data_IF_269367471272
#
_entry.id   IF_269367471272
#
_cell.length_a   1.000
_cell.length_b   1.000
_cell.length_c   1.000
_cell.angle_alpha   90.00
_cell.angle_beta   90.00
_cell.angle_gamma   90.00
#
_symmetry.space_group_name_H-M   'P 1'
#
loop_
_entity.id
_entity.type
_entity.pdbx_description
1 polymer ?
#
# COMPACT_ATOMS: atom_id res chain seq x y z
N UNK A 1 -11.17 15.23 -3.16
CA UNK A 1 -10.60 14.57 -3.97
C UNK A 1 -9.02 14.03 -3.64
N UNK A 2 -8.58 13.10 -3.55
CA UNK A 2 -7.40 12.95 -3.90
C UNK A 2 -6.72 12.74 -4.47
N UNK A 3 -5.44 13.32 -4.12
CA UNK A 3 -4.08 14.06 -4.80
C UNK A 3 -3.51 12.86 -5.71
N UNK A 4 -3.81 12.56 -7.10
CA UNK A 4 -2.68 11.19 -7.56
C UNK A 4 -1.60 11.86 -7.20
N UNK A 5 -0.54 11.26 -7.36
CA UNK A 5 0.78 11.88 -7.04
C UNK A 5 1.61 11.13 -8.42
N UNK A 6 1.91 11.96 -9.53
CA UNK A 6 3.12 11.24 -10.34
C UNK A 6 4.03 11.42 -9.94
N UNK A 7 4.90 10.71 -9.20
CA UNK A 7 6.28 10.28 -9.13
C UNK A 7 7.07 9.87 -10.57
N UNK A 8 7.97 10.50 -10.78
CA UNK A 8 8.87 10.16 -11.52
C UNK A 8 8.86 11.39 -12.63
N UNK A 9 8.74 12.28 -11.98
CA UNK A 9 9.34 13.76 -12.59
C UNK A 9 10.41 14.95 -12.59
N UNK A 10 11.43 13.55 -11.95
CA UNK A 10 12.80 14.51 -11.59
C UNK A 10 13.84 13.85 -13.23
N UNK A 11 15.14 14.48 -12.61
CA UNK A 11 16.08 14.14 -13.47
C UNK A 11 16.08 12.27 -13.42
N UNK A 12 15.75 11.41 -14.67
CA UNK A 12 15.56 10.46 -14.57
C UNK A 12 17.14 9.71 -13.99
N UNK A 13 18.29 10.18 -14.32
CA UNK A 13 19.17 9.41 -14.18
C UNK A 13 19.71 9.75 -12.80
N UNK A 14 19.69 10.88 -12.38
CA UNK A 14 20.05 11.01 -10.86
C UNK A 14 18.89 10.31 -10.24
N UNK A 15 17.59 10.48 -10.35
CA UNK A 15 16.44 9.61 -9.31
C UNK A 15 17.26 8.21 -9.41
N UNK A 16 17.10 7.69 -10.26
CA UNK A 16 17.57 6.50 -10.84
C UNK A 16 18.76 6.07 -9.80
N UNK A 17 19.69 6.97 -10.10
CA UNK A 17 21.01 6.65 -9.68
C UNK A 17 21.07 6.70 -8.17
N UNK A 18 20.14 7.24 -7.89
CA UNK A 18 19.77 8.05 -5.96
C UNK A 18 19.34 6.35 -5.18
N UNK A 19 18.07 5.99 -5.94
CA UNK A 19 16.91 4.87 -5.95
C UNK A 19 17.77 3.70 -5.47
N UNK A 20 18.59 3.66 -6.71
CA UNK A 20 19.36 1.93 -6.24
C UNK A 20 20.88 2.22 -5.54
N UNK A 21 21.20 3.50 -5.20
CA UNK A 21 22.19 4.14 -4.48
C UNK A 21 23.39 3.55 -5.63
N UNK A 22 22.91 2.94 -6.69
CA UNK A 22 24.23 2.96 -8.03
C UNK A 22 25.98 4.43 -8.13
N UNK A 23 25.42 5.12 -7.35
CA UNK A 23 26.61 6.12 -7.40
C UNK A 23 26.96 6.00 -5.76
N UNK A 24 26.63 5.52 -5.18
CA UNK A 24 27.48 5.46 -3.54
C UNK A 24 28.31 3.89 -3.51
N UNK A 25 29.35 3.81 -4.66
CA UNK A 25 30.32 3.21 -4.32
C UNK A 25 30.47 3.02 -2.91
N UNK A 26 31.04 2.53 -2.13
CA UNK A 26 31.05 2.65 -0.71
C UNK A 26 32.25 3.72 -0.52
N UNK A 27 32.26 4.54 0.52
CA UNK A 27 32.66 5.81 0.36
C UNK A 27 34.06 6.16 0.79
N UNK A 28 34.66 5.90 -0.59
CA UNK A 28 36.21 5.93 -0.61
C UNK A 28 37.17 6.95 -0.28
N UNK A 29 35.77 8.30 0.28
CA UNK A 29 36.05 9.20 1.05
C UNK A 29 35.80 7.90 3.08
N UNK A 30 36.43 7.35 3.24
CA UNK A 30 36.90 7.78 4.34
C UNK A 30 38.03 8.33 4.74
N UNK A 31 37.71 10.08 4.69
CA UNK A 31 38.68 10.95 5.27
C UNK A 31 38.14 10.52 7.34
N UNK A 32 38.76 10.41 8.09
CA UNK A 32 38.50 10.28 9.16
C UNK A 32 38.01 11.49 9.53
N UNK A 33 36.65 11.75 9.64
CA UNK A 33 35.76 13.27 10.13
C UNK A 33 34.91 12.54 10.58
N UNK A 34 34.03 13.52 11.28
CA UNK A 34 32.50 13.27 12.18
C UNK A 34 31.43 12.51 10.84
N UNK A 35 30.57 11.64 11.11
CA UNK A 35 29.85 11.23 10.43
C UNK A 35 28.98 12.78 9.90
N UNK A 36 28.61 12.82 8.79
CA UNK A 36 27.63 14.08 8.34
C UNK A 36 26.42 13.79 9.24
N UNK A 37 26.36 14.86 9.97
CA UNK A 37 24.98 15.23 10.33
C UNK A 37 23.30 14.70 9.63
N UNK A 38 24.14 15.12 7.89
CA UNK A 38 22.74 14.64 7.57
C UNK A 38 22.94 13.63 5.86
N UNK A 39 21.97 12.63 5.75
CA UNK A 39 22.35 11.69 4.86
C UNK A 39 20.87 11.63 4.05
N UNK A 40 20.82 11.12 2.88
CA UNK A 40 19.72 10.77 2.00
C UNK A 40 18.43 9.99 2.85
N UNK A 41 19.14 9.16 3.53
CA UNK A 41 18.06 8.31 4.36
C UNK A 41 17.69 8.89 5.62
N UNK A 42 18.49 9.96 6.38
CA UNK A 42 17.75 10.59 7.60
C UNK A 42 16.92 11.47 6.77
N UNK A 43 16.81 12.19 5.87
CA UNK A 43 16.16 13.13 4.96
C UNK A 43 14.38 12.50 4.24
N UNK A 44 15.09 11.44 4.08
CA UNK A 44 13.58 10.37 3.76
C UNK A 44 12.81 9.69 4.87
N UNK A 45 13.26 9.60 5.85
CA UNK A 45 12.43 8.94 7.00
C UNK A 45 12.12 9.70 7.69
N UNK A 46 12.21 11.14 7.98
CA UNK A 46 11.78 12.03 8.19
C UNK A 46 10.86 12.58 7.68
N UNK A 47 11.20 12.81 6.17
CA UNK A 47 9.77 12.47 5.34
C UNK A 47 8.73 11.54 5.68
N UNK A 48 8.96 10.69 5.69
CA UNK A 48 7.44 9.55 5.68
C UNK A 48 6.95 9.92 7.38
N UNK A 49 7.99 9.84 8.31
CA UNK A 49 7.21 10.60 9.61
C UNK A 49 6.35 11.78 9.22
N UNK A 50 6.77 12.47 8.58
CA UNK A 50 5.96 13.85 7.90
C UNK A 50 4.53 13.23 7.58
N UNK A 51 4.64 12.76 6.13
CA UNK A 51 3.51 12.01 5.37
C UNK A 51 2.97 11.08 6.30
N UNK A 52 3.16 10.22 7.11
CA UNK A 52 2.44 9.54 7.73
C UNK A 52 1.63 10.64 9.47
N UNK A 53 2.03 11.46 9.68
CA UNK A 53 1.64 12.09 10.28
C UNK A 53 0.33 13.16 9.83
N UNK A 54 1.33 13.73 9.23
CA UNK A 54 -0.18 14.89 8.71
C UNK A 54 -0.17 15.17 6.89
N UNK A 55 -0.23 13.36 6.16
CA UNK A 55 -0.31 13.80 4.93
C UNK A 55 0.61 14.36 4.11
N UNK A 56 0.34 14.17 2.44
CA UNK A 56 1.08 14.49 1.45
C UNK A 56 0.90 16.25 1.43
N UNK A 57 -0.15 16.66 1.74
CA UNK A 57 -0.44 17.88 1.78
C UNK A 57 -0.16 18.68 2.79
N UNK A 58 0.94 18.46 3.83
CA UNK A 58 1.71 19.02 4.86
C UNK A 58 3.44 18.49 4.04
N UNK A 59 3.57 17.80 3.61
CA UNK A 59 5.02 17.78 3.08
C UNK A 59 5.71 17.82 2.09
N UNK A 60 6.89 19.49 2.67
CA UNK A 60 7.56 20.27 1.96
C UNK A 60 8.79 19.80 2.45
N UNK A 61 9.67 20.08 1.25
CA UNK A 61 10.98 20.31 1.84
C UNK A 61 11.69 21.39 3.08
N UNK A 62 10.44 22.33 2.66
CA UNK A 62 10.44 23.33 4.19
C UNK A 62 10.32 22.61 5.57
N UNK A 63 9.14 21.30 5.41
CA UNK A 63 8.58 21.26 6.97
C UNK A 63 9.68 19.90 7.06
N UNK A 64 10.04 19.37 5.72
CA UNK A 64 10.88 18.20 6.61
C UNK A 64 12.80 18.59 6.93
N UNK A 65 12.56 19.96 6.26
CA UNK A 65 13.68 20.73 7.00
C UNK A 65 13.55 21.46 8.29
N UNK A 66 12.50 21.51 8.30
CA UNK A 66 12.01 22.61 10.24
C UNK A 66 12.15 21.25 11.09
N UNK A 67 11.54 20.27 10.89
CA UNK A 67 11.96 18.76 11.38
C UNK A 67 13.03 18.60 11.64
N UNK A 68 13.84 18.46 11.13
CA UNK A 68 15.67 18.17 10.97
C UNK A 68 16.55 19.51 12.03
N UNK A 69 15.58 20.27 11.87
CA UNK A 69 16.58 21.84 12.77
C UNK A 69 17.08 22.64 11.29
N UNK A 70 17.43 22.56 10.12
CA UNK A 70 17.78 22.75 9.03
C UNK A 70 17.16 23.60 8.37
N UNK A 71 17.47 24.75 6.81
CA UNK A 71 16.97 25.20 6.22
C UNK A 71 16.53 24.16 4.73
N UNK A 72 15.94 24.46 3.96
CA UNK A 72 15.29 23.53 2.72
C UNK A 72 16.06 23.73 1.54
N UNK A 73 17.24 24.53 1.47
CA UNK A 73 18.20 24.57 0.77
C UNK A 73 18.97 23.94 1.12
N UNK A 74 19.62 23.17 2.30
CA UNK A 74 20.72 22.05 3.05
C UNK A 74 20.06 20.91 2.61
N UNK A 75 18.96 20.48 1.87
CA UNK A 75 17.95 19.77 2.01
C UNK A 75 18.16 18.56 0.09
N UNK A 76 18.11 19.98 -0.94
CA UNK A 76 18.72 20.28 -1.85
C UNK A 76 19.68 19.52 -2.35
N UNK A 77 20.79 19.72 -1.57
CA UNK A 77 22.19 18.96 -1.58
C UNK A 77 21.98 17.14 -1.81
N UNK A 78 20.88 16.80 -0.94
CA UNK A 78 21.13 15.25 -1.20
C UNK A 78 19.65 14.89 -2.13
N UNK A 79 18.30 15.85 -1.72
CA UNK A 79 17.10 15.64 -2.78
C UNK A 79 17.05 16.45 -3.63
N UNK A 80 16.75 16.29 -4.65
CA UNK A 80 16.64 17.84 -5.67
C UNK A 80 15.06 18.18 -6.17
N UNK A 81 13.96 17.39 -5.29
CA UNK A 81 12.83 17.68 -5.55
C UNK A 81 11.87 17.42 -4.59
N UNK A 82 10.81 17.53 -4.51
CA UNK A 82 10.41 16.75 -3.75
C UNK A 82 9.50 15.64 -4.54
N UNK A 83 9.41 15.22 -5.85
CA UNK A 83 8.90 14.68 -6.15
C UNK A 83 9.99 13.24 -6.56
N UNK A 84 11.23 13.55 -6.49
CA UNK A 84 12.46 12.75 -6.00
C UNK A 84 12.62 12.39 -4.83
N UNK A 85 11.98 13.09 -4.02
CA UNK A 85 12.01 12.67 -2.42
C UNK A 85 11.09 11.82 -1.94
N UNK A 86 9.92 11.90 -3.07
CA UNK A 86 8.42 10.94 -2.92
C UNK A 86 8.32 9.63 -3.72
N UNK A 87 9.50 9.79 -4.57
CA UNK A 87 9.90 8.15 -5.20
C UNK A 87 10.97 7.65 -4.18
N UNK A 88 11.89 8.23 -3.54
CA UNK A 88 12.97 7.44 -2.42
C UNK A 88 12.21 7.29 -1.13
N UNK A 89 11.32 7.92 -0.66
CA UNK A 89 10.23 7.45 0.41
C UNK A 89 8.96 6.61 0.25
N UNK A 90 8.99 5.93 -1.08
CA UNK A 90 7.93 5.30 -1.25
C UNK A 90 8.70 3.74 -1.46
N UNK A 91 9.44 3.54 -2.36
CA UNK A 91 10.33 2.67 -2.35
C UNK A 91 11.47 2.42 -0.74
N UNK A 92 11.77 3.41 0.18
CA UNK A 92 12.18 3.07 1.26
C UNK A 92 10.75 2.48 2.06
N UNK A 93 9.80 2.95 2.40
CA UNK A 93 8.70 2.46 2.97
C UNK A 93 8.20 1.04 2.56
N UNK A 94 8.17 0.84 1.04
CA UNK A 94 8.45 -0.39 0.71
C UNK A 94 9.37 -1.70 1.18
N UNK A 95 10.21 -1.07 1.88
CA UNK A 95 11.40 -1.83 2.81
C UNK A 95 11.28 -2.79 4.07
N UNK A 96 9.64 -2.33 4.41
CA UNK A 96 9.38 -3.07 5.65
C UNK A 96 8.59 -4.77 5.03
N UNK A 97 8.03 -4.61 3.37
CA UNK A 97 7.69 -5.41 3.08
C UNK A 97 8.40 -6.13 2.44
N UNK A 98 9.37 -5.76 1.79
CA UNK A 98 10.83 -6.76 0.88
C UNK A 98 10.72 -7.37 1.91
N UNK A 99 11.60 -7.26 3.18
CA UNK A 99 11.84 -7.85 4.58
C UNK A 99 11.08 -8.91 4.67
N UNK A 100 9.95 -8.67 5.08
CA UNK A 100 8.81 -9.91 5.32
C UNK A 100 8.56 -10.83 3.83
N UNK A 101 8.33 -10.20 2.91
CA UNK A 101 7.99 -11.33 2.11
C UNK A 101 9.65 -12.30 1.57
N UNK A 102 10.83 -11.55 1.82
CA UNK A 102 11.95 -12.24 2.07
C UNK A 102 11.90 -13.39 3.03
N UNK A 103 11.60 -13.07 4.19
CA UNK A 103 11.65 -14.40 5.15
C UNK A 103 10.71 -15.36 5.35
N UNK A 104 9.81 -15.01 4.33
CA UNK A 104 8.68 -15.42 4.14
C UNK A 104 8.41 -16.68 3.06
N UNK A 105 9.80 -16.29 2.54
CA UNK A 105 9.97 -17.58 0.70
C UNK A 105 9.97 -19.34 1.42
N UNK A 106 10.49 -19.42 2.83
CA UNK A 106 10.56 -20.53 2.94
C UNK A 106 9.44 -21.21 3.98
N UNK A 107 8.35 -20.78 3.52
CA UNK A 107 6.60 -21.21 4.10
C UNK A 107 5.89 -21.86 2.76
N UNK A 108 5.05 -22.67 3.03
CA UNK A 108 4.39 -22.89 1.93
C UNK A 108 3.53 -21.84 1.12
N UNK A 109 3.69 -22.31 -0.38
CA UNK A 109 3.23 -20.84 -0.96
C UNK A 109 1.86 -20.29 -1.27
N UNK A 110 0.93 -21.20 -0.31
CA UNK A 110 0.31 -20.19 0.39
C UNK A 110 -0.32 -19.31 1.51
N UNK A 111 0.58 -20.07 2.30
CA UNK A 111 1.18 -19.20 3.90
C UNK A 111 1.68 -17.80 3.54
N UNK A 112 2.92 -17.97 2.79
CA UNK A 112 3.85 -17.34 1.81
C UNK A 112 3.08 -16.07 1.24
N UNK A 113 1.90 -16.40 0.55
CA UNK A 113 1.41 -14.96 -0.30
C UNK A 113 -0.12 -14.29 0.75
N UNK A 114 -0.53 -15.42 1.69
CA UNK A 114 -1.41 -14.58 2.50
C UNK A 114 -0.72 -13.65 3.02
N UNK A 115 0.71 -14.28 4.04
CA UNK A 115 1.36 -13.55 4.65
C UNK A 115 1.59 -11.72 4.23
N UNK A 116 2.13 -12.12 3.56
CA UNK A 116 2.54 -11.13 1.99
C UNK A 116 1.36 -9.95 1.44
N UNK A 117 0.05 -10.48 1.46
CA UNK A 117 -0.98 -9.86 1.42
C UNK A 117 -1.53 -9.16 2.42
N UNK A 118 -1.60 -9.76 3.64
CA UNK A 118 -1.81 -9.09 5.05
C UNK A 118 -1.21 -8.19 5.51
N UNK A 119 0.63 -8.24 5.41
CA UNK A 119 1.80 -7.18 5.78
C UNK A 119 0.82 -6.05 4.43
N UNK A 120 0.57 -6.15 3.22
CA UNK A 120 0.47 -5.53 1.96
C UNK A 120 -1.17 -4.57 2.72
N UNK A 121 -1.85 -5.09 3.52
CA UNK A 121 -2.65 -4.54 3.74
C UNK A 121 -2.41 -3.79 5.38
N UNK A 122 -1.77 -4.30 6.29
CA UNK A 122 -1.16 -3.09 7.00
C UNK A 122 -0.10 -2.09 6.43
N UNK A 123 0.37 -2.20 5.92
CA UNK A 123 1.14 -1.35 5.47
C UNK A 123 0.55 -0.03 4.72
N UNK A 124 -0.18 -0.06 4.03
CA UNK A 124 -1.41 0.94 3.04
C UNK A 124 -1.73 1.59 4.74
N UNK A 125 -2.84 0.64 5.60
CA UNK A 125 -2.98 1.24 6.43
C UNK A 125 -2.22 2.37 7.36
N UNK A 126 -0.56 2.03 7.90
CA UNK A 126 -0.10 2.71 8.62
C UNK A 126 0.41 3.60 7.64
N UNK A 127 0.92 3.45 5.92
CA UNK A 127 1.11 4.73 5.28
C UNK A 127 0.17 4.91 4.52
N UNK A 128 -1.09 5.72 4.46
CA UNK A 128 -2.23 5.90 3.90
C UNK A 128 -1.45 6.49 2.65
N UNK A 129 -0.39 7.42 2.69
CA UNK A 129 -0.17 8.35 1.61
C UNK A 129 0.52 7.88 0.28
N UNK A 130 0.94 6.65 0.21
CA UNK A 130 1.18 5.82 -0.42
C UNK A 130 0.38 5.34 -1.26
N UNK A 131 -0.97 5.25 -1.47
CA UNK A 131 -2.34 5.19 -1.85
C UNK A 131 -2.29 6.46 -2.95
N UNK A 132 -1.91 7.33 -2.68
CA UNK A 132 -1.85 8.27 -3.32
C UNK A 132 -0.57 9.02 -4.44
N UNK A 133 0.60 7.57 -4.18
CA UNK A 133 0.92 7.60 -5.70
C UNK A 133 0.76 6.87 -6.38
N UNK A 134 0.78 7.37 -7.80
CA UNK A 134 0.22 6.40 -9.29
C UNK A 134 1.23 5.04 -9.29
N UNK A 135 0.34 4.20 -9.05
CA UNK A 135 0.69 3.22 -10.63
C UNK A 135 0.37 3.01 -11.72
N UNK A 136 0.30 4.51 -12.31
CA UNK A 136 0.55 4.29 -13.77
C UNK A 136 2.13 5.01 -14.22
N UNK A 137 2.69 5.09 -13.40
CA UNK A 137 4.31 6.10 -13.43
C UNK A 137 5.00 5.22 -12.26
N UNK A 138 5.16 3.81 -12.00
CA UNK A 138 4.91 3.50 -10.82
C UNK A 138 6.85 3.60 -10.13
N UNK A 139 7.15 3.68 -9.54
CA UNK A 139 8.87 3.76 -8.63
C UNK A 139 9.17 2.67 -9.14
N UNK A 140 10.21 2.95 -9.71
CA UNK A 140 11.44 1.81 -10.06
C UNK A 140 12.77 1.21 -9.19
N UNK A 141 12.14 1.04 -8.23
CA UNK A 141 12.76 0.79 -6.68
C UNK A 141 13.12 -0.53 -6.35
N UNK A 142 14.25 -0.65 -5.74
CA UNK A 142 15.08 -1.83 -5.69
C UNK A 142 13.76 -2.68 -4.52
N UNK A 143 13.59 -2.16 -3.55
CA UNK A 143 12.90 -2.35 -2.23
C UNK A 143 11.07 -3.03 -3.02
N UNK A 144 10.78 -2.21 -4.04
CA UNK A 144 9.52 -2.76 -4.36
C UNK A 144 9.87 -4.11 -5.54
N UNK A 145 11.26 -4.15 -6.64
CA UNK A 145 11.57 -5.39 -6.91
C UNK A 145 11.78 -6.67 -5.71
N UNK A 146 11.94 -6.20 -4.46
CA UNK A 146 12.42 -7.46 -3.65
C UNK A 146 11.63 -8.36 -3.45
N UNK A 147 10.27 -7.26 -3.32
CA UNK A 147 8.67 -7.63 -3.02
C UNK A 147 8.25 -8.47 -4.09
N UNK A 148 8.79 -7.95 -5.46
CA UNK A 148 8.24 -8.88 -6.38
C UNK A 148 8.67 -10.01 -6.65
N UNK A 149 10.12 -10.13 -6.65
CA UNK A 149 11.57 -11.32 -7.13
C UNK A 149 10.82 -12.37 -5.78
N UNK A 150 10.45 -11.75 -4.27
CA UNK A 150 9.77 -12.68 -3.20
C UNK A 150 8.62 -13.75 -3.65
N UNK A 151 7.91 -12.62 -3.97
CA UNK A 151 6.83 -13.28 -4.26
C UNK A 151 6.46 -14.04 -5.38
N UNK A 152 7.19 -13.90 -6.65
CA UNK A 152 7.53 -14.68 -7.83
C UNK A 152 8.09 -15.89 -7.15
N UNK A 153 8.52 -15.94 -7.04
CA UNK A 153 10.06 -16.82 -6.46
C UNK A 153 9.23 -18.36 -5.80
N UNK A 154 8.29 -17.70 -4.82
CA UNK A 154 7.35 -18.43 -4.09
C UNK A 154 6.49 -19.07 -4.74
N UNK A 155 5.92 -18.45 -6.11
CA UNK A 155 4.72 -18.91 -6.65
C UNK A 155 5.36 -19.87 -8.08
N UNK A 156 6.93 -19.42 -8.03
CA UNK A 156 7.52 -20.10 -9.41
C UNK A 156 7.73 -21.37 -8.85
N UNK A 157 8.09 -21.61 -7.73
CA UNK A 157 8.56 -22.72 -6.80
C UNK A 157 7.58 -23.91 -7.09
N UNK A 158 6.27 -23.29 -6.74
CA UNK A 158 4.90 -23.57 -6.53
C UNK A 158 4.51 -24.31 -7.57
N UNK A 159 4.88 -24.35 -8.76
CA UNK A 159 5.08 -24.27 -10.43
C UNK A 159 4.28 -23.42 -11.03
N UNK A 160 3.51 -21.86 -10.74
CA UNK A 160 2.83 -21.14 -11.63
C UNK A 160 3.50 -21.03 -12.47
N UNK A 161 2.97 -20.67 -13.79
CA UNK A 161 3.15 -20.15 -14.88
C UNK A 161 4.14 -18.40 -14.79
N UNK A 162 5.26 -18.11 -15.69
CA UNK A 162 5.13 -16.63 -16.00
C UNK A 162 4.25 -15.50 -15.72
N UNK A 163 3.79 -15.58 -16.44
CA UNK A 163 2.19 -14.99 -17.26
C UNK A 163 1.40 -15.08 -16.08
N UNK A 164 1.09 -16.24 -15.29
CA UNK A 164 0.08 -16.32 -14.03
C UNK A 164 0.49 -15.41 -12.96
N UNK A 165 1.79 -16.42 -12.85
CA UNK A 165 2.87 -14.95 -11.37
C UNK A 165 2.44 -13.51 -11.87
N UNK A 166 2.93 -12.88 -12.96
CA UNK A 166 2.32 -11.41 -12.86
C UNK A 166 1.35 -10.90 -12.73
N UNK A 167 0.72 -12.09 -13.05
CA UNK A 167 -1.22 -11.69 -13.54
C UNK A 167 -1.77 -11.68 -11.81
N UNK A 168 -0.94 -12.85 -11.16
CA UNK A 168 -1.42 -13.54 -9.90
C UNK A 168 -0.86 -12.22 -8.68
N UNK A 169 0.34 -11.26 -8.80
CA UNK A 169 0.87 -10.75 -8.10
C UNK A 169 0.08 -8.99 -8.21
N UNK A 170 0.15 -9.06 -9.57
CA UNK A 170 -0.49 -7.92 -10.06
C UNK A 170 -2.41 -7.65 -9.41
N UNK A 171 -3.26 -8.81 -9.15
CA UNK A 171 -4.25 -8.77 -9.20
C UNK A 171 -4.21 -8.80 -7.19
N UNK A 172 -3.51 -9.49 -6.83
CA UNK A 172 -3.09 -8.86 -5.30
C UNK A 172 -2.88 -7.73 -5.34
N UNK A 173 -1.81 -7.04 -5.59
CA UNK A 173 -1.79 -5.73 -4.99
C UNK A 173 -2.77 -4.74 -5.24
N UNK A 174 -3.51 -4.93 -6.86
CA UNK A 174 -4.83 -3.97 -7.26
C UNK A 174 -5.80 -4.65 -6.18
N UNK A 175 -6.04 -5.75 -5.51
CA UNK A 175 -7.07 -6.07 -4.29
C UNK A 175 -7.04 -5.32 -2.98
N UNK A 176 -5.97 -5.46 -2.88
CA UNK A 176 -5.50 -5.04 -1.22
C UNK A 176 -5.89 -3.71 -1.36
N UNK A 177 -4.85 -2.97 -2.52
CA UNK A 177 -5.01 -1.21 -2.53
C UNK A 177 -6.11 -0.71 -2.74
N UNK A 178 -7.01 -1.31 -3.37
CA UNK A 178 -8.42 -1.24 -3.63
C UNK A 178 -9.33 -1.39 -1.98
N UNK A 179 -9.25 -2.04 -1.28
CA UNK A 179 -10.13 -2.72 -0.27
C UNK A 179 -9.66 -1.47 0.96
N UNK A 180 -8.10 -1.14 0.62
CA UNK A 180 -7.35 -0.69 1.83
C UNK A 180 -7.69 0.82 1.41
N UNK A 181 -8.15 1.14 0.45
CA UNK A 181 -8.58 2.45 0.04
C UNK A 181 -10.05 2.91 0.47
N UNK A 182 -10.81 1.98 0.37
CA UNK A 182 -11.75 1.99 0.70
C UNK A 182 -12.14 2.03 2.52
N UNK A 183 -11.25 1.41 3.23
CA UNK A 183 -10.93 1.64 4.64
C UNK A 183 -10.22 2.65 5.40
N UNK A 184 -9.47 3.12 4.50
CA UNK A 184 -9.19 4.57 4.58
C UNK A 184 -9.77 5.88 4.46
N UNK A 185 -10.74 5.69 3.77
CA UNK A 185 -11.82 6.59 3.69
C UNK A 185 -13.05 6.74 4.65
N UNK A 186 -13.26 5.23 4.61
CA UNK A 186 -13.96 5.01 5.89
C UNK A 186 -13.54 5.73 7.57
N UNK A 187 -12.15 5.83 8.08
CA UNK A 187 -11.83 6.17 8.93
C UNK A 187 -11.50 7.55 9.03
N UNK A 188 -11.50 8.29 7.98
CA UNK A 188 -11.50 9.75 7.74
C UNK A 188 -12.66 10.71 7.64
N UNK A 189 -13.98 9.91 7.01
CA UNK A 189 -15.27 9.98 6.89
C UNK A 189 -15.75 11.41 8.38
N UNK A 190 -15.77 10.56 9.03
CA UNK A 190 -16.57 11.04 10.51
C UNK A 190 -15.75 12.66 10.17
N UNK A 191 -13.99 12.75 10.39
CA UNK A 191 -13.06 13.65 10.42
C UNK A 191 -13.73 14.89 9.49
N UNK A 192 -13.89 14.49 8.46
CA UNK A 192 -14.42 15.35 7.22
C UNK A 192 -15.67 16.12 7.12
N UNK A 193 -16.60 14.62 7.48
CA UNK A 193 -18.00 15.65 7.37
C UNK A 193 -18.78 16.39 8.42
N UNK A 194 -17.97 15.77 9.60
CA UNK A 194 -18.54 16.37 11.08
C UNK A 194 -19.87 15.27 11.66
N UNK A 195 -19.87 14.20 10.85
CA UNK A 195 -20.84 13.47 11.40
C UNK A 195 -20.39 11.90 11.37
N UNK A 196 -20.49 10.92 12.65
CA UNK A 196 -20.13 9.55 13.19
C UNK A 196 -20.93 9.06 12.42
N UNK A 197 -20.21 7.53 11.78
CA UNK A 197 -20.63 6.98 10.59
C UNK A 197 -21.90 6.11 10.97
N UNK A 198 -22.44 5.84 12.68
CA UNK A 198 -23.61 4.95 12.85
C UNK A 198 -24.73 6.01 12.43
N UNK A 199 -24.48 7.38 13.12
CA UNK A 199 -25.76 8.47 12.58
C UNK A 199 -26.05 8.65 11.05
N UNK A 200 -24.47 8.46 10.20
CA UNK A 200 -24.80 8.84 9.43
C UNK A 200 -25.67 7.13 8.45
N UNK A 201 -25.01 6.35 8.65
CA UNK A 201 -26.02 5.06 8.08
C UNK A 201 -27.32 4.97 9.02
N UNK A 202 -27.80 4.96 10.05
CA UNK A 202 -28.94 5.07 10.51
C UNK A 202 -30.23 5.86 10.14
N UNK A 203 -29.65 7.50 10.24
CA UNK A 203 -30.41 8.75 9.70
C UNK A 203 -30.96 8.17 7.76
N UNK A 204 -29.89 7.75 6.91
CA UNK A 204 -29.96 7.22 5.74
C UNK A 204 -30.71 5.82 5.27
N UNK A 205 -30.93 4.95 6.62
CA UNK A 205 -31.36 3.78 6.31
C UNK A 205 -32.96 3.93 6.37
N UNK A 206 -33.14 5.07 7.36
CA UNK A 206 -34.07 5.31 7.39
C UNK A 206 -35.13 6.26 6.63
N UNK A 207 -34.51 6.79 6.26
CA UNK A 207 -34.75 7.86 5.01
C UNK A 207 -35.34 7.06 3.82
N UNK A 208 -34.59 6.37 3.76
CA UNK A 208 -34.43 5.07 2.35
C UNK A 208 -36.13 4.24 2.88
N UNK A 209 -36.41 3.87 3.83
CA UNK A 209 -37.38 3.34 4.43
C UNK A 209 -38.60 4.41 3.87
N UNK A 210 -38.78 5.29 4.31
CA UNK A 210 -39.87 6.89 3.88
C UNK A 210 -39.87 6.68 2.67
N UNK A 211 -39.07 7.14 2.11
CA UNK A 211 -39.20 7.77 0.71
C UNK A 211 -39.43 6.48 -0.30
N UNK A 212 -38.83 4.89 -0.13
CA UNK A 212 -39.02 3.64 -1.03
C UNK A 212 -39.70 2.44 -0.14
N UNK A 213 -41.32 2.60 0.12
CA UNK A 213 -41.71 1.66 1.13
C UNK A 213 -41.84 0.11 0.23
N UNK A 214 -41.41 0.74 -1.16
CA UNK A 214 -41.79 -0.70 -1.50
C UNK A 214 -40.16 -1.30 -2.29
N UNK A 215 -39.16 -0.86 -1.47
CA UNK A 215 -37.91 -1.17 -1.87
C UNK A 215 -37.50 -2.94 -1.71
N UNK A 216 -38.36 -3.51 -0.76
CA UNK A 216 -38.53 -5.08 -0.89
C UNK A 216 -39.00 -6.00 -1.95
N UNK A 217 -39.69 -5.12 -2.33
CA UNK A 217 -40.55 -5.63 -3.52
C UNK A 217 -39.91 -5.60 -4.92
N UNK A 218 -39.27 -4.14 -5.20
CA UNK A 218 -38.20 -3.90 -5.70
C UNK A 218 -36.65 -4.43 -5.96
N UNK A 219 -36.18 -4.56 -4.67
CA UNK A 219 -34.97 -5.84 -4.59
C UNK A 219 -34.93 -6.94 -3.80
N UNK A 220 -35.91 -7.68 -4.20
CA UNK A 220 -36.08 -8.74 -2.86
C UNK A 220 -35.21 -9.61 -2.60
N UNK A 221 -33.66 -9.36 -3.84
CA UNK A 221 -32.67 -10.55 -3.13
C UNK A 221 -31.94 -9.36 -2.28
N UNK A 222 -31.07 -8.40 -2.85
CA UNK A 222 -30.91 -7.88 -1.55
C UNK A 222 -31.31 -7.47 -0.17
N UNK A 223 -32.73 -7.67 -0.05
CA UNK A 223 -34.01 -7.61 1.11
C UNK A 223 -33.60 -8.88 2.16
N UNK A 224 -33.55 -10.33 1.08
CA UNK A 224 -33.52 -11.54 1.70
C UNK A 224 -31.56 -11.93 2.40
N UNK A 225 -30.86 -11.30 1.64
CA UNK A 225 -29.38 -11.01 2.12
C UNK A 225 -29.63 -10.35 3.43
N UNK A 226 -30.20 -8.80 3.63
CA UNK A 226 -30.21 -8.11 4.75
C UNK A 226 -30.97 -8.59 5.26
N UNK A 227 -31.65 -9.65 5.53
CA UNK A 227 -32.33 -10.73 6.62
C UNK A 227 -31.83 -11.80 7.04
N UNK A 228 -30.62 -11.83 6.23
CA UNK A 228 -30.18 -13.15 6.53
C UNK A 228 -28.83 -12.16 7.45
N UNK A 229 -28.67 -11.29 7.91
CA UNK A 229 -27.41 -10.63 8.32
C UNK A 229 -26.50 -10.39 7.40
N UNK A 230 -26.24 -10.42 5.84
CA UNK A 230 -24.86 -9.84 5.28
C UNK A 230 -24.51 -8.97 5.27
N UNK A 231 -25.26 -8.18 5.99
CA UNK A 231 -25.02 -6.42 5.92
C UNK A 231 -24.46 -6.12 7.72
N UNK A 232 -24.77 -6.97 8.54
CA UNK A 232 -24.55 -6.75 10.06
C UNK A 232 -22.94 -6.66 10.15
N UNK A 233 -22.89 -5.59 11.28
CA UNK A 233 -21.57 -5.24 12.15
C UNK A 233 -21.25 -6.39 13.46
N UNK A 234 -20.00 -6.85 13.04
CA UNK A 234 -19.83 -7.43 14.49
C UNK A 234 -19.06 -7.04 15.53
N UNK A 235 -18.58 -6.00 15.00
CA UNK A 235 -17.75 -5.10 16.45
C UNK A 235 -18.40 -3.42 16.04
N UNK A 236 -19.26 -2.98 17.11
CA UNK A 236 -19.67 -2.11 17.07
C UNK A 236 -18.51 -0.64 17.42
N UNK A 237 -17.36 -0.66 17.53
CA UNK A 237 -16.48 0.54 17.58
C UNK A 237 -15.63 0.24 16.64
N UNK A 238 -15.98 -0.29 15.64
CA UNK A 238 -15.13 -0.24 14.48
C UNK A 238 -15.89 0.47 13.22
N UNK A 239 -15.37 0.84 12.55
CA UNK A 239 -16.48 1.57 10.82
C UNK A 239 -16.58 0.15 10.52
N UNK A 240 -17.60 0.17 10.03
CA UNK A 240 -18.39 -1.05 9.59
C UNK A 240 -17.91 -0.58 7.64
N UNK A 241 -17.84 0.03 7.20
CA UNK A 241 -16.88 -0.17 5.82
C UNK A 241 -15.55 -0.46 5.87
N UNK A 242 -15.05 -0.47 7.09
CA UNK A 242 -13.79 -0.71 7.05
C UNK A 242 -13.50 -2.18 7.85
N UNK A 243 -14.32 -3.01 8.55
CA UNK A 243 -14.94 -3.72 8.91
C UNK A 243 -15.36 -4.75 7.59
N UNK A 244 -16.15 -4.73 6.83
CA UNK A 244 -17.14 -4.93 5.23
C UNK A 244 -15.66 -5.37 4.30
N UNK A 245 -14.54 -3.76 4.85
CA UNK A 245 -13.70 -4.26 3.16
C UNK A 245 -12.28 -5.31 4.15
N UNK A 246 -12.51 -5.39 5.20
CA UNK A 246 -11.61 -6.49 5.98
C UNK A 246 -11.86 -7.72 5.26
N UNK A 247 -13.01 -7.75 5.60
CA UNK A 247 -13.78 -9.23 5.18
C UNK A 247 -14.11 -9.25 4.21
N UNK A 248 -14.36 -8.49 3.13
CA UNK A 248 -14.72 -8.68 1.84
C UNK A 248 -13.47 -9.10 1.02
N UNK A 249 -12.03 -8.44 1.73
CA UNK A 249 -10.32 -8.81 1.15
C UNK A 249 -10.13 -10.05 1.49
N UNK A 250 -10.39 -10.78 2.83
CA UNK A 250 -10.24 -11.75 3.23
C UNK A 250 -11.25 -13.02 2.30
N UNK A 251 -12.29 -12.95 1.98
CA UNK A 251 -12.91 -13.93 1.04
C UNK A 251 -12.21 -13.76 -0.33
N UNK A 252 -11.89 -12.65 -1.05
CA UNK A 252 -11.85 -12.50 -2.84
C UNK A 252 -10.20 -12.90 -1.81
N UNK A 253 -9.45 -13.19 -1.00
CA UNK A 253 -7.79 -13.35 -0.96
C UNK A 253 -7.80 -15.07 -1.30
N UNK A 254 -8.82 -15.49 -0.40
CA UNK A 254 -8.94 -17.15 -0.58
C UNK A 254 -9.33 -17.54 -1.54
N UNK A 255 -10.18 -17.03 -2.09
CA UNK A 255 -11.29 -17.15 -3.96
C UNK A 255 -10.14 -16.92 -4.96
N UNK A 256 -8.90 -16.27 -4.51
CA UNK A 256 -8.42 -16.10 -5.82
C UNK A 256 -7.30 -17.31 -5.37
N UNK A 257 -6.67 -17.22 -4.27
CA UNK A 257 -5.94 -18.28 -4.27
C UNK A 257 -6.33 -19.61 -4.64
N UNK A 258 -7.03 -19.79 -4.54
CA UNK A 258 -8.19 -21.00 -4.93
C UNK A 258 -8.23 -21.20 -6.89
N UNK A 259 -7.93 -20.11 -7.31
CA UNK A 259 -8.21 -20.20 -8.46
C UNK A 259 -6.45 -20.22 -9.18
N UNK A 260 -5.70 -19.64 -8.01
CA UNK A 260 -3.73 -19.77 -8.22
C UNK A 260 -4.13 -21.49 -8.25
N UNK A 261 -4.33 -22.42 -7.15
CA UNK A 261 -4.27 -23.68 -6.75
C UNK A 261 -4.73 -24.29 -7.86
N UNK A 262 -5.57 -23.90 -8.32
CA UNK A 262 -5.92 -24.94 -9.43
C UNK A 262 -5.30 -24.95 -10.96
N UNK A 263 -4.47 -23.51 -10.60
CA UNK A 263 -4.04 -23.52 -12.34
C UNK A 263 -2.00 -24.01 -12.02
N UNK A 264 -1.53 -24.33 -10.66
CA UNK A 264 -0.32 -24.68 -10.13
C UNK A 264 -0.87 -26.44 -10.89
N UNK A 265 0.41 -26.56 -11.77
CA UNK A 265 1.06 -27.94 -12.66
C UNK A 265 1.40 -28.64 -11.93
N UNK A 266 2.20 -29.99 -12.03
CA UNK A 266 3.00 -30.84 -11.64
C UNK A 266 4.24 -30.34 -11.80
N UNK A 267 5.06 -29.60 -10.98
CA UNK A 267 6.59 -29.21 -11.13
C UNK A 267 6.87 -29.47 -12.67
N UNK A 268 7.27 -28.91 -13.37
CA UNK A 268 8.15 -29.03 -14.90
C UNK A 268 9.25 -28.88 -14.09
N UNK A 269 10.14 -30.08 -14.53
CA UNK A 269 11.15 -29.98 -13.73
C UNK A 269 12.36 -29.03 -14.48
N UNK A 270 13.29 -28.21 -13.74
CA UNK A 270 14.15 -27.10 -14.32
C UNK A 270 15.17 -27.67 -14.85
N UNK A 271 15.43 -27.54 -16.36
CA UNK A 271 16.65 -28.24 -16.97
C UNK A 271 17.69 -27.24 -16.90
N UNK A 272 18.71 -27.27 -16.29
CA UNK A 272 19.15 -26.41 -16.22
C UNK A 272 20.55 -26.51 -17.32
#
# INVERSE_FOLDING_TARGET
>A
MQVVIYAGQSDVRRSMALLWRASQAPDERTAPGPKPELSVDLVVDTAIAVADEQGMGALSMKAVGARLGRTAMSLYTYVASKNELVELMYDQAFGELAEAAEQARARPWREAVTDWAQRLWDFYLRHPWTLEVSQARPVLGPNEYRVFESVAAVLEEAGLAPDQIRSTFGSLFTMVRGFVQTAAESRQAAVVTGQPEDEWWYGRSGQLEEVAPDFAARFPVLSRMAESGAFSNEDPNEPYLEQEAWETFRFGLEALLDGVAARIGPATPQVY
#
